data_IF_269459317653
#
_entry.id   IF_269459317653
#
_cell.length_a   1.000
_cell.length_b   1.000
_cell.length_c   1.000
_cell.angle_alpha   90.00
_cell.angle_beta   90.00
_cell.angle_gamma   90.00
#
_symmetry.space_group_name_H-M   'P 1'
#
loop_
_entity.id
_entity.type
_entity.pdbx_description
1 polymer ?
#
# COMPACT_ATOMS: atom_id res chain seq x y z
N UNK A 1 -16.13 -54.15 13.96
CA UNK A 1 -15.22 -52.87 15.03
C UNK A 1 -14.92 -51.98 13.68
N UNK A 2 -15.71 -50.52 14.00
CA UNK A 2 -15.72 -49.56 13.17
C UNK A 2 -14.17 -48.77 14.46
N UNK A 3 -12.99 -48.41 13.53
CA UNK A 3 -11.97 -48.08 14.36
C UNK A 3 -12.58 -47.00 13.76
N UNK A 4 -13.10 -45.91 14.77
CA UNK A 4 -12.93 -44.14 15.00
C UNK A 4 -11.49 -44.08 15.03
N UNK A 5 -11.16 -43.48 13.31
CA UNK A 5 -9.92 -42.22 13.60
C UNK A 5 -10.03 -41.69 14.41
N UNK A 6 -8.99 -41.55 15.56
CA UNK A 6 -8.39 -39.93 16.35
C UNK A 6 -8.24 -39.40 15.36
N UNK A 7 -9.11 -38.18 15.21
CA UNK A 7 -8.93 -37.33 14.88
C UNK A 7 -7.89 -36.18 15.70
N UNK A 8 -6.71 -36.26 15.15
CA UNK A 8 -5.70 -35.13 15.69
C UNK A 8 -5.66 -33.89 15.39
N UNK A 9 -6.81 -32.64 15.98
CA UNK A 9 -6.90 -31.56 15.27
C UNK A 9 -5.70 -31.02 15.04
N UNK A 10 -4.81 -30.76 16.01
CA UNK A 10 -3.62 -30.04 16.32
C UNK A 10 -2.54 -30.83 15.19
N UNK A 11 -2.09 -31.91 15.20
CA UNK A 11 -1.09 -32.25 14.09
C UNK A 11 -1.52 -32.05 13.10
N UNK A 12 -2.82 -32.16 12.73
CA UNK A 12 -3.54 -31.98 11.27
C UNK A 12 -2.99 -30.19 11.00
N UNK A 13 -3.87 -29.43 11.95
CA UNK A 13 -3.38 -27.76 11.69
C UNK A 13 -1.57 -27.80 11.56
N UNK A 14 -1.07 -28.41 12.20
CA UNK A 14 0.63 -28.16 12.01
C UNK A 14 1.00 -28.43 10.91
N UNK A 15 0.70 -29.59 10.39
CA UNK A 15 0.64 -29.92 8.87
C UNK A 15 0.23 -29.20 7.75
N UNK A 16 -0.94 -28.68 8.18
CA UNK A 16 -1.31 -27.93 6.97
C UNK A 16 -0.29 -26.48 7.19
N UNK A 17 -0.08 -26.05 8.13
CA UNK A 17 0.67 -24.46 8.66
C UNK A 17 2.11 -24.84 7.83
N UNK A 18 2.37 -25.85 7.76
CA UNK A 18 3.95 -26.06 7.09
C UNK A 18 3.79 -26.23 5.31
N UNK A 19 2.28 -26.66 5.17
CA UNK A 19 2.42 -27.00 3.54
C UNK A 19 2.29 -25.27 3.24
N UNK A 20 1.82 -24.35 3.91
CA UNK A 20 1.26 -23.12 3.43
C UNK A 20 1.92 -22.28 4.43
N UNK A 21 3.26 -22.17 4.64
CA UNK A 21 4.24 -20.65 5.64
C UNK A 21 3.61 -19.46 5.47
N UNK A 22 2.90 -18.77 6.47
CA UNK A 22 2.31 -17.58 6.16
C UNK A 22 3.69 -16.80 6.18
N UNK A 23 3.10 -15.73 5.65
CA UNK A 23 4.21 -14.75 4.72
C UNK A 23 4.53 -13.93 6.14
N UNK A 24 5.52 -13.75 6.69
CA UNK A 24 5.85 -12.19 7.73
C UNK A 24 5.06 -11.13 6.87
N UNK A 25 4.68 -10.63 8.01
CA UNK A 25 4.18 -9.16 7.86
C UNK A 25 5.40 -8.21 7.65
N UNK A 26 5.79 -7.59 6.81
CA UNK A 26 6.40 -6.63 7.02
C UNK A 26 6.43 -5.21 7.77
N UNK A 27 7.89 -5.34 8.62
CA UNK A 27 7.73 -4.23 9.40
C UNK A 27 8.88 -3.64 9.67
N UNK A 28 9.09 -2.46 9.91
CA UNK A 28 10.54 -1.77 9.73
C UNK A 28 11.35 -2.46 11.08
N UNK A 29 12.22 -2.81 11.24
CA UNK A 29 12.89 -3.38 12.23
C UNK A 29 13.80 -2.24 13.54
N UNK A 30 13.26 -1.46 13.88
CA UNK A 30 13.30 -0.09 14.32
C UNK A 30 12.23 0.13 15.18
N UNK A 31 12.51 1.32 16.67
CA UNK A 31 11.52 1.71 17.20
C UNK A 31 10.72 2.64 16.43
N UNK A 32 9.02 3.10 17.20
CA UNK A 32 8.47 4.45 16.23
C UNK A 32 9.09 5.57 15.84
N UNK A 33 9.94 5.96 17.36
CA UNK A 33 10.91 7.43 17.17
C UNK A 33 11.73 7.33 15.96
N UNK A 34 12.10 6.24 15.76
CA UNK A 34 13.26 6.12 14.52
C UNK A 34 12.78 5.95 13.60
N UNK A 35 11.52 5.26 13.14
CA UNK A 35 11.27 5.54 11.84
C UNK A 35 9.96 6.60 11.55
N UNK A 36 9.80 7.28 12.78
CA UNK A 36 9.50 8.36 12.51
C UNK A 36 10.38 9.74 12.04
N UNK A 37 11.72 9.40 12.69
CA UNK A 37 12.68 10.31 12.30
C UNK A 37 13.36 10.47 10.73
N UNK A 38 13.07 8.88 10.33
CA UNK A 38 13.29 8.45 8.37
C UNK A 38 12.56 8.92 8.27
N UNK A 39 10.65 8.87 8.05
CA UNK A 39 10.13 8.81 7.33
C UNK A 39 9.64 10.73 7.16
N UNK A 40 10.00 11.50 8.33
CA UNK A 40 10.50 13.16 8.32
C UNK A 40 11.47 13.11 7.23
N UNK A 41 12.70 13.03 7.59
CA UNK A 41 14.04 12.82 6.45
C UNK A 41 13.68 12.99 5.06
N UNK A 42 12.68 11.66 5.08
CA UNK A 42 12.73 11.33 3.56
C UNK A 42 11.43 12.39 2.90
N UNK A 43 10.72 13.00 3.68
CA UNK A 43 9.15 13.48 2.63
C UNK A 43 10.24 14.86 2.80
N UNK A 44 10.71 15.01 3.91
CA UNK A 44 11.69 16.73 3.58
C UNK A 44 12.86 16.39 2.25
N UNK A 45 13.17 15.32 1.98
CA UNK A 45 13.82 15.39 0.85
C UNK A 45 13.54 15.09 -0.66
N UNK A 46 12.34 13.89 -0.58
CA UNK A 46 11.00 14.81 -1.72
C UNK A 46 10.62 15.91 -1.80
N UNK A 47 10.52 16.40 -1.05
CA UNK A 47 9.87 17.85 -1.11
C UNK A 47 10.56 19.03 -1.51
N UNK A 48 12.08 18.60 -1.26
CA UNK A 48 13.25 19.50 -1.59
C UNK A 48 13.57 18.88 -3.38
N UNK A 49 13.90 17.74 -3.42
CA UNK A 49 13.69 17.27 -4.81
C UNK A 49 12.51 18.00 -5.73
N UNK A 50 11.41 18.35 -5.30
CA UNK A 50 10.44 18.96 -6.39
C UNK A 50 10.84 20.50 -6.14
N UNK A 51 11.87 21.04 -5.97
CA UNK A 51 12.08 22.34 -5.77
C UNK A 51 11.19 22.95 -4.96
N UNK A 52 10.61 22.45 -3.64
CA UNK A 52 9.56 23.65 -2.88
C UNK A 52 10.30 23.20 -1.57
N UNK A 53 9.63 24.16 -0.75
CA UNK A 53 9.93 24.26 0.51
C UNK A 53 9.43 23.41 1.55
N UNK A 54 10.01 22.54 2.24
CA UNK A 54 9.21 21.87 3.14
C UNK A 54 8.52 22.83 4.47
N UNK A 55 7.87 22.48 4.53
CA UNK A 55 7.11 23.61 5.88
C UNK A 55 6.34 22.91 6.78
N UNK A 56 6.21 22.19 7.75
CA UNK A 56 6.02 21.51 8.69
C UNK A 56 4.42 22.27 9.24
N UNK A 57 4.00 21.41 9.83
CA UNK A 57 2.42 21.40 9.93
C UNK A 57 1.56 20.22 11.07
N UNK A 58 0.83 20.21 12.16
CA UNK A 58 0.69 19.38 12.72
C UNK A 58 0.01 18.32 11.92
N UNK A 59 -0.53 18.61 11.33
CA UNK A 59 -1.18 17.21 10.52
C UNK A 59 -0.27 16.45 9.75
N UNK A 60 0.52 17.22 8.94
CA UNK A 60 1.37 16.32 8.88
C UNK A 60 2.58 15.61 10.02
N UNK A 61 2.73 15.85 11.03
CA UNK A 61 3.24 15.21 12.19
C UNK A 61 2.59 14.38 12.80
N UNK A 62 0.90 14.01 12.64
CA UNK A 62 0.34 13.54 12.87
C UNK A 62 0.16 12.29 12.17
N UNK A 63 -0.11 12.50 10.99
CA UNK A 63 0.21 11.53 9.83
C UNK A 63 1.62 10.77 9.97
N UNK A 64 3.03 11.91 9.86
CA UNK A 64 3.63 10.90 9.81
C UNK A 64 4.05 9.51 11.56
N UNK A 65 2.96 10.19 12.50
CA UNK A 65 3.18 9.36 13.70
C UNK A 65 2.82 8.28 13.58
N UNK A 66 1.30 7.88 13.28
CA UNK A 66 0.56 7.21 12.79
C UNK A 66 1.04 5.76 11.65
N UNK A 67 1.69 6.38 10.62
CA UNK A 67 2.78 5.88 9.98
C UNK A 67 3.86 4.79 10.38
N UNK A 68 4.81 5.76 11.21
CA UNK A 68 5.39 5.19 12.00
C UNK A 68 4.93 4.27 13.15
N UNK A 69 4.12 4.65 13.66
CA UNK A 69 3.45 3.67 14.65
C UNK A 69 3.26 2.26 13.78
N UNK A 70 2.21 2.79 12.76
CA UNK A 70 1.66 1.17 12.08
C UNK A 70 3.34 0.23 11.66
N UNK A 71 4.16 1.20 10.66
CA UNK A 71 5.54 0.53 10.59
C UNK A 71 6.23 -0.03 11.58
N UNK A 72 6.23 0.44 12.49
CA UNK A 72 7.02 -0.40 13.26
C UNK A 72 6.22 -1.59 14.37
N UNK A 73 5.60 -1.30 14.86
CA UNK A 73 4.20 -1.50 15.61
C UNK A 73 3.63 -3.25 15.05
N UNK A 74 3.22 -3.88 15.64
CA UNK A 74 2.32 -5.45 15.35
C UNK A 74 0.94 -4.61 14.84
N UNK A 75 0.47 -5.20 13.67
CA UNK A 75 -1.15 -4.82 12.96
C UNK A 75 -1.67 -5.68 12.82
N UNK A 76 -3.05 -5.57 12.84
CA UNK A 76 -3.70 -7.01 11.72
C UNK A 76 -3.94 -6.60 10.23
N UNK A 77 -3.62 -5.43 9.82
CA UNK A 77 -3.44 -4.60 8.39
C UNK A 77 -2.13 -5.27 8.04
N UNK A 78 -2.00 -5.61 6.75
CA UNK A 78 -1.34 -5.49 5.97
C UNK A 78 -0.88 -4.71 5.24
N UNK A 79 -1.84 -3.46 5.13
CA UNK A 79 -1.26 -2.58 4.35
C UNK A 79 -1.57 -1.15 4.48
N UNK A 80 -1.75 -0.03 3.84
CA UNK A 80 -2.03 1.66 3.88
C UNK A 80 -2.71 1.98 3.23
N UNK A 81 -3.53 2.72 3.44
CA UNK A 81 -4.54 3.64 2.73
C UNK A 81 -4.36 4.97 2.87
N UNK A 82 -3.66 5.91 1.76
CA UNK A 82 -3.17 7.24 2.44
C UNK A 82 -4.89 8.11 1.48
N UNK A 83 -5.59 8.61 3.02
CA UNK A 83 -7.15 8.95 2.41
C UNK A 83 -7.06 10.46 2.37
N UNK A 84 -7.49 11.15 1.21
CA UNK A 84 -7.83 12.80 1.74
C UNK A 84 -8.41 13.51 0.16
N UNK A 85 -8.81 14.81 0.25
CA UNK A 85 -8.40 15.90 -1.20
C UNK A 85 -7.20 15.87 -2.06
N UNK A 86 -7.23 16.40 -2.89
CA UNK A 86 -5.99 16.40 -4.00
C UNK A 86 -4.99 17.37 -3.21
N UNK A 87 -4.05 17.32 -3.85
CA UNK A 87 -3.06 18.04 -3.51
C UNK A 87 -2.29 18.33 -1.76
N UNK A 88 -2.69 17.57 -1.06
CA UNK A 88 -2.78 17.26 0.29
C UNK A 88 -1.33 16.27 0.77
N UNK A 89 -0.24 15.88 -0.36
CA UNK A 89 0.85 15.27 -0.02
C UNK A 89 0.61 13.67 -0.27
N UNK A 90 -0.59 13.09 -0.23
CA UNK A 90 -0.42 11.85 -0.13
C UNK A 90 0.49 11.01 -1.01
N UNK A 91 0.62 11.34 -2.45
CA UNK A 91 1.64 10.37 -3.60
C UNK A 91 2.97 11.13 -3.11
N UNK A 92 3.32 12.51 -2.32
CA UNK A 92 4.66 12.71 -2.04
C UNK A 92 4.96 11.42 -0.59
N UNK A 93 4.31 11.20 -0.16
CA UNK A 93 4.44 10.51 1.12
C UNK A 93 4.36 9.46 0.79
N UNK A 94 3.83 8.45 0.35
CA UNK A 94 4.06 7.47 -0.49
C UNK A 94 5.22 7.13 -1.58
N UNK A 95 5.66 8.05 -2.37
CA UNK A 95 7.32 8.31 -3.24
C UNK A 95 9.06 8.39 -1.70
N UNK A 96 8.02 9.03 -0.74
CA UNK A 96 9.17 9.25 0.24
C UNK A 96 9.71 8.23 1.17
N UNK A 97 8.46 6.97 1.11
CA UNK A 97 8.21 6.05 1.27
C UNK A 97 8.98 4.63 0.69
N UNK A 98 8.84 5.27 -0.71
CA UNK A 98 10.00 3.98 -1.45
C UNK A 98 11.45 4.41 -1.76
N UNK A 99 11.48 5.51 -1.44
CA UNK A 99 13.07 5.87 -1.35
C UNK A 99 13.71 5.64 0.12
N UNK A 100 13.01 5.80 1.19
CA UNK A 100 13.29 5.35 2.92
C UNK A 100 13.59 3.77 2.22
N UNK A 101 13.04 3.16 1.78
CA UNK A 101 13.05 1.86 1.90
C UNK A 101 14.73 1.26 1.30
N UNK A 102 14.13 1.61 -0.18
CA UNK A 102 15.65 1.57 -1.07
C UNK A 102 16.55 2.37 -0.44
N UNK A 103 16.55 3.29 0.91
CA UNK A 103 18.20 3.36 0.89
C UNK A 103 18.08 2.51 2.26
N UNK A 104 17.40 1.89 2.92
CA UNK A 104 17.28 1.14 3.79
C UNK A 104 18.45 -0.72 3.62
N UNK A 105 18.13 -0.61 2.99
CA UNK A 105 18.23 -2.02 2.26
C UNK A 105 18.35 -2.72 3.40
N UNK A 106 16.72 -3.17 4.37
CA UNK A 106 16.25 -4.21 4.96
C UNK A 106 16.18 -5.63 4.09
N UNK A 107 17.31 -6.70 4.53
CA UNK A 107 17.21 -7.90 4.29
C UNK A 107 15.68 -8.28 4.24
N UNK A 108 15.13 -9.42 3.14
CA UNK A 108 13.88 -10.48 3.49
C UNK A 108 14.40 -11.78 4.08
N UNK A 109 13.10 -12.27 4.83
CA UNK A 109 13.47 -12.72 5.62
C UNK A 109 14.40 -14.74 4.81
N UNK A 110 13.80 -14.64 3.77
CA UNK A 110 14.56 -15.54 2.69
C UNK A 110 15.56 -15.80 2.27
N UNK A 111 16.55 -14.55 2.70
CA UNK A 111 17.81 -14.46 1.74
C UNK A 111 17.50 -13.53 0.33
N UNK A 112 16.25 -13.44 0.33
CA UNK A 112 15.82 -12.98 -1.46
C UNK A 112 15.59 -11.96 -1.53
N UNK A 113 16.86 -11.66 -1.34
CA UNK A 113 17.63 -9.41 -1.72
C UNK A 113 16.74 -8.91 -0.16
N UNK A 114 16.68 -7.42 -0.75
CA UNK A 114 16.25 -6.06 0.13
C UNK A 114 14.85 -5.85 -0.41
N UNK A 115 13.65 -5.77 0.36
CA UNK A 115 12.04 -4.96 0.58
C UNK A 115 12.51 -4.18 0.16
N UNK A 116 11.65 -4.11 -1.26
CA UNK A 116 11.61 -2.39 -2.09
C UNK A 116 10.52 -2.01 -2.31
N UNK A 117 9.78 -0.81 -2.72
CA UNK A 117 8.59 -1.21 -3.22
C UNK A 117 8.19 -0.33 -4.48
N UNK A 118 7.39 -1.15 -5.50
CA UNK A 118 6.90 -0.61 -6.72
C UNK A 118 5.64 -0.12 -6.74
N UNK A 119 5.78 1.82 -7.36
CA UNK A 119 4.90 1.76 -7.44
C UNK A 119 4.34 1.94 -8.71
N UNK A 120 2.78 2.21 -8.95
CA UNK A 120 2.06 2.35 -10.14
C UNK A 120 0.86 2.98 -9.83
N UNK A 121 0.31 3.53 -11.20
CA UNK A 121 -0.74 4.64 -10.67
C UNK A 121 -1.60 3.89 -11.42
N UNK A 122 -2.98 3.93 -11.01
CA UNK A 122 -4.26 2.87 -10.98
C UNK A 122 -4.13 3.09 -12.57
N UNK A 123 -4.93 3.80 -13.12
CA UNK A 123 -4.89 3.94 -14.99
C UNK A 123 -3.22 3.07 -15.73
N UNK A 124 -2.21 2.79 -15.33
CA UNK A 124 -1.49 1.94 -15.56
C UNK A 124 -1.59 0.91 -15.14
N UNK A 125 -2.33 0.35 -14.13
CA UNK A 125 -2.49 -0.78 -13.78
C UNK A 125 -3.56 -1.80 -15.22
N UNK A 126 -4.78 -0.60 -15.57
CA UNK A 126 -5.56 -1.06 -16.04
C UNK A 126 -5.17 -0.70 -17.90
N UNK A 127 -4.05 -0.18 -18.31
CA UNK A 127 -3.34 -0.27 -19.14
C UNK A 127 -2.36 -1.46 -19.23
N UNK A 128 -1.54 -1.92 -18.47
CA UNK A 128 -1.08 -3.21 -18.59
C UNK A 128 -2.15 -4.26 -18.73
N UNK A 129 -3.23 -4.04 -17.82
CA UNK A 129 -3.83 -5.18 -18.18
C UNK A 129 -4.55 -5.88 -19.53
N UNK A 130 -4.70 -4.61 -20.35
CA UNK A 130 -4.89 -4.67 -21.57
C UNK A 130 -3.93 -4.33 -22.71
N UNK A 131 -2.74 -4.14 -22.07
CA UNK A 131 -1.94 -4.37 -23.34
C UNK A 131 -0.78 -5.31 -23.03
N UNK A 132 -0.33 -5.77 -21.85
CA UNK A 132 0.46 -6.56 -21.53
C UNK A 132 0.41 -7.57 -20.39
N UNK A 133 -0.66 -8.28 -20.50
CA UNK A 133 -1.24 -9.45 -19.28
C UNK A 133 -0.25 -9.99 -18.55
N UNK A 134 1.25 -10.12 -19.33
CA UNK A 134 2.51 -10.90 -18.69
C UNK A 134 2.82 -10.13 -17.09
N UNK A 135 3.31 -8.70 -17.79
CA UNK A 135 3.31 -7.40 -17.01
C UNK A 135 2.17 -7.64 -16.22
N UNK A 136 1.20 -7.31 -16.31
CA UNK A 136 -0.19 -7.12 -15.05
C UNK A 136 0.45 -8.61 -13.96
N UNK A 137 0.32 -9.58 -14.33
CA UNK A 137 0.11 -10.98 -13.47
C UNK A 137 1.30 -10.66 -13.10
N UNK A 138 2.30 -10.17 -13.03
CA UNK A 138 3.32 -10.01 -12.06
C UNK A 138 3.42 -8.90 -11.58
N UNK A 139 2.70 -7.84 -11.72
CA UNK A 139 2.44 -6.87 -11.40
C UNK A 139 1.55 -7.75 -9.93
N UNK A 140 0.25 -7.77 -10.14
CA UNK A 140 -0.17 -8.43 -8.94
C UNK A 140 0.64 -8.92 -7.54
N UNK A 141 1.49 -9.87 -8.34
CA UNK A 141 2.37 -10.98 -7.15
C UNK A 141 3.27 -10.47 -6.91
N UNK A 142 3.68 -8.83 -6.72
CA UNK A 142 5.17 -7.93 -6.34
C UNK A 142 5.16 -8.27 -4.97
N UNK A 143 5.84 -8.62 -4.00
CA UNK A 143 6.23 -8.87 -2.50
C UNK A 143 5.13 -7.17 -2.49
N UNK A 144 5.63 -6.15 -2.43
CA UNK A 144 5.51 -4.89 -1.82
C UNK A 144 4.99 -3.82 -2.81
N UNK A 145 3.49 -3.08 -2.98
CA UNK A 145 3.23 -2.60 -4.42
C UNK A 145 2.36 -1.10 -3.83
N UNK A 146 2.88 0.33 -4.70
CA UNK A 146 2.07 1.31 -4.24
C UNK A 146 1.11 1.45 -5.46
N UNK A 147 -0.32 1.63 -5.02
CA UNK A 147 -0.65 2.19 -6.08
C UNK A 147 -1.12 3.56 -5.91
N UNK A 148 -0.85 4.24 -6.85
CA UNK A 148 -1.35 6.03 -6.61
C UNK A 148 -2.55 6.50 -7.30
N UNK A 149 -3.07 7.15 -6.69
CA UNK A 149 -4.20 7.74 -7.36
C UNK A 149 -5.39 6.73 -7.11
N UNK A 150 -5.91 5.71 -6.87
CA UNK A 150 -6.92 4.66 -6.83
C UNK A 150 -8.23 5.65 -7.17
N UNK A 151 -9.06 4.86 -7.98
CA UNK A 151 -10.22 6.14 -8.53
C UNK A 151 -10.27 6.26 -9.44
N UNK A 152 -9.09 6.95 -10.32
CA UNK A 152 -8.45 7.67 -11.62
C UNK A 152 -8.85 6.38 -12.82
N UNK A 153 -8.83 5.16 -12.46
CA UNK A 153 -8.99 4.70 -13.61
C UNK A 153 -9.93 3.93 -14.21
N UNK A 154 -10.29 3.84 -15.32
CA UNK A 154 -11.48 2.84 -15.80
C UNK A 154 -11.72 1.45 -15.23
N UNK A 155 -13.34 1.54 -14.51
CA UNK A 155 -14.04 0.48 -14.02
C UNK A 155 -13.34 -1.03 -14.38
N UNK A 156 -13.60 -0.72 -16.02
CA UNK A 156 -13.77 -2.37 -17.15
C UNK A 156 -12.71 -1.93 -17.83
N UNK A 157 -11.91 -2.79 -18.25
CA UNK A 157 -11.40 -3.03 -19.67
C UNK A 157 -12.21 -3.78 -20.63
N UNK A 158 -11.89 -3.83 -21.96
CA UNK A 158 -12.55 -4.78 -23.03
C UNK A 158 -10.80 -4.84 -23.41
N UNK A 159 -11.09 -6.59 -23.72
CA UNK A 159 -9.91 -6.80 -24.32
C UNK A 159 -10.74 -8.53 -25.64
N UNK A 160 -10.11 -8.05 -26.57
CA UNK A 160 -10.98 -9.34 -27.68
C UNK A 160 -12.06 -9.89 -27.33
N UNK A 161 -13.39 -9.02 -27.21
CA UNK A 161 -14.76 -9.15 -26.59
C UNK A 161 -14.86 -9.70 -24.75
N UNK A 162 -13.97 -9.69 -24.16
CA UNK A 162 -13.98 -10.55 -22.72
C UNK A 162 -13.64 -8.67 -22.09
N UNK A 163 -14.64 -8.72 -20.90
CA UNK A 163 -14.59 -7.80 -19.72
C UNK A 163 -13.92 -8.13 -18.75
N UNK A 164 -12.94 -6.71 -18.52
CA UNK A 164 -11.98 -6.88 -16.90
C UNK A 164 -11.73 -6.44 -16.73
N UNK A 165 -12.16 -6.32 -15.16
CA UNK A 165 -11.73 -5.60 -14.09
C UNK A 165 -10.50 -5.54 -13.05
N UNK A 166 -9.70 -4.41 -13.83
CA UNK A 166 -8.27 -4.82 -13.52
C UNK A 166 -8.01 -5.04 -12.38
N UNK A 167 -8.37 -3.28 -10.97
CA UNK A 167 -7.65 -3.22 -10.26
C UNK A 167 -8.38 -3.72 -9.31
N UNK A 168 -9.67 -4.17 -9.70
CA UNK A 168 -10.66 -4.99 -8.28
C UNK A 168 -9.86 -6.39 -8.31
N UNK A 169 -9.47 -7.06 -9.93
CA UNK A 169 -8.59 -8.48 -9.85
C UNK A 169 -7.33 -8.36 -9.16
N UNK A 170 -6.95 -7.34 -9.04
CA UNK A 170 -5.29 -6.91 -8.07
C UNK A 170 -5.89 -6.96 -6.96
N UNK A 171 -6.32 -6.04 -6.24
CA UNK A 171 -7.15 -5.83 -5.07
C UNK A 171 -7.64 -7.12 -4.32
N UNK A 172 -8.23 -8.16 -5.11
CA UNK A 172 -8.91 -9.20 -4.60
C UNK A 172 -7.47 -10.42 -4.28
N UNK A 173 -6.73 -9.89 -5.76
CA UNK A 173 -5.99 -11.21 -5.33
C UNK A 173 -4.52 -10.72 -4.26
N UNK A 174 -3.95 -9.11 -3.85
CA UNK A 174 -3.46 -9.04 -2.98
C UNK A 174 -3.52 -9.41 -1.46
N UNK A 175 -5.39 -8.94 -1.51
CA UNK A 175 -5.99 -9.45 -0.64
C UNK A 175 -5.74 -10.75 0.22
N UNK A 176 -5.97 -12.04 -0.90
CA UNK A 176 -5.95 -13.42 -0.84
C UNK A 176 -4.47 -13.92 0.13
N UNK A 177 -3.85 -12.85 -0.62
CA UNK A 177 -2.20 -13.28 -0.38
C UNK A 177 -1.45 -12.63 0.54
N UNK A 178 -2.87 -11.82 1.08
CA UNK A 178 -2.05 -10.76 2.07
C UNK A 178 -1.05 -9.79 1.62
N UNK A 179 -0.58 -9.28 0.59
CA UNK A 179 1.10 -8.85 0.26
C UNK A 179 0.25 -7.36 0.36
N UNK A 180 1.76 -6.89 1.09
CA UNK A 180 1.75 -5.29 1.60
C UNK A 180 1.62 -4.37 0.13
N UNK A 181 0.37 -3.83 0.53
CA UNK A 181 -0.02 -2.43 -0.67
C UNK A 181 -0.40 -1.16 0.11
N UNK A 182 0.30 -0.37 -0.08
CA UNK A 182 0.10 1.22 0.29
C UNK A 182 -0.61 1.64 -0.92
N UNK A 183 -1.52 2.46 -0.91
CA UNK A 183 -2.82 2.66 -1.51
C UNK A 183 -2.99 4.76 -1.47
N UNK A 184 -2.78 5.47 -2.19
CA UNK A 184 -3.33 6.80 -2.08
C UNK A 184 -4.65 6.53 -2.63
N UNK A 185 -5.74 7.67 -2.23
CA UNK A 185 -7.02 8.18 -3.00
C UNK A 185 -7.74 9.12 -2.61
N UNK A 186 -8.32 9.89 -3.00
CA UNK A 186 -9.35 11.20 -3.00
C UNK A 186 -11.02 10.49 -3.35
N UNK A 187 -11.44 9.22 -3.15
CA UNK A 187 -12.02 8.76 -2.72
C UNK A 187 -12.72 8.66 -1.86
N UNK A 188 -14.13 8.98 -0.89
CA UNK A 188 -14.29 8.85 0.48
C UNK A 188 -15.11 7.35 0.71
N UNK A 189 -15.13 6.77 1.69
CA UNK A 189 -15.91 5.28 1.95
C UNK A 189 -16.56 5.34 1.28
N UNK A 190 -17.98 6.19 0.60
CA UNK A 190 -18.91 5.66 0.32
C UNK A 190 -18.50 5.37 -1.49
N UNK A 191 -17.64 6.11 -2.02
CA UNK A 191 -17.33 6.52 -3.45
C UNK A 191 -16.56 5.41 -3.81
N UNK A 192 -15.87 4.50 -2.73
CA UNK A 192 -15.19 3.01 -2.69
C UNK A 192 -16.40 2.22 -2.59
N UNK A 193 -17.14 2.57 -2.45
CA UNK A 193 -18.35 1.41 -2.46
C UNK A 193 -19.02 1.30 -3.59
N UNK A 194 -19.25 2.58 -3.70
CA UNK A 194 -20.08 2.65 -5.46
C UNK A 194 -18.92 1.87 -6.58
N UNK A 195 -17.73 2.58 -6.48
CA UNK A 195 -17.29 2.43 -7.45
C UNK A 195 -16.47 0.59 -7.67
N UNK A 196 -16.15 0.48 -6.63
CA UNK A 196 -15.76 -0.91 -6.69
C UNK A 196 -16.57 -2.12 -6.11
N UNK A 197 -17.49 -1.80 -5.38
CA UNK A 197 -18.82 -2.40 -4.71
C UNK A 197 -18.58 -2.66 -3.36
N UNK A 198 -19.53 -3.40 -2.62
CA UNK A 198 -19.58 -3.79 -1.43
C UNK A 198 -18.56 -4.51 -0.52
N UNK A 199 -18.22 -5.64 -1.83
CA UNK A 199 -17.04 -6.65 -1.62
C UNK A 199 -15.29 -6.39 -1.53
N UNK A 200 -15.23 -5.20 -2.28
CA UNK A 200 -13.90 -5.09 -2.17
C UNK A 200 -13.72 -3.57 -1.19
N UNK A 201 -14.46 -2.93 -0.79
CA UNK A 201 -14.82 -2.32 -0.03
C UNK A 201 -14.64 -2.73 1.68
N UNK A 202 -14.98 -3.86 1.91
CA UNK A 202 -15.29 -4.75 3.38
C UNK A 202 -13.50 -4.97 3.48
N UNK A 203 -12.92 -5.76 2.02
CA UNK A 203 -11.46 -6.49 2.32
C UNK A 203 -10.62 -5.16 1.98
N UNK A 204 -10.65 -4.04 1.70
CA UNK A 204 -9.60 -2.91 1.87
C UNK A 204 -9.99 -2.30 3.62
N UNK A 205 -11.22 -2.54 4.01
CA UNK A 205 -11.12 -2.06 5.67
C UNK A 205 -10.96 -3.36 6.01
N UNK A 206 -10.43 -4.41 6.38
CA UNK A 206 -9.75 -5.97 6.76
C UNK A 206 -8.00 -5.38 6.30
N UNK A 207 -7.76 -4.94 5.57
CA UNK A 207 -6.62 -4.66 4.57
C UNK A 207 -5.39 -3.69 4.78
N UNK A 208 -6.76 -2.54 5.32
CA UNK A 208 -5.36 -1.36 5.39
C UNK A 208 -5.59 -0.55 6.73
N UNK A 209 -4.85 -0.10 6.83
CA UNK A 209 -4.42 0.71 8.06
C UNK A 209 -4.97 2.03 7.48
N UNK A 210 -5.88 3.15 7.31
CA UNK A 210 -6.19 4.28 6.93
C UNK A 210 -5.71 5.54 7.82
N UNK A 211 -5.10 6.47 6.98
CA UNK A 211 -4.13 7.92 7.44
C UNK A 211 -4.92 8.83 6.65
N UNK A 212 -5.39 9.67 7.35
CA UNK A 212 -6.72 10.89 6.28
C UNK A 212 -5.57 12.03 6.57
N UNK A 213 -5.40 12.49 5.40
CA UNK A 213 -5.34 13.44 4.80
C UNK A 213 -6.17 14.45 5.00
N UNK A 214 -6.51 15.08 5.93
CA UNK A 214 -7.40 16.45 6.07
C UNK A 214 -6.80 17.87 5.85
N UNK A 215 -5.45 17.99 5.78
CA UNK A 215 -4.99 18.94 5.73
C UNK A 215 -5.47 20.17 4.31
N UNK A 216 -5.27 21.37 3.75
CA UNK A 216 -5.11 21.98 2.94
C UNK A 216 -4.47 21.39 1.68
N UNK A 217 -4.19 21.93 0.73
CA UNK A 217 -3.56 22.06 -0.97
C UNK A 217 -2.39 22.65 -0.58
N UNK A 218 -1.22 21.63 -0.67
CA UNK A 218 -0.04 22.20 -0.78
C UNK A 218 0.33 23.14 -2.24
N UNK A 219 -0.73 22.94 -3.19
CA UNK A 219 -0.42 23.54 -4.47
C UNK A 219 -0.08 25.01 -4.51
N UNK A 220 -1.11 25.15 -3.54
CA UNK A 220 -1.56 26.95 -3.90
C UNK A 220 -0.26 27.57 -3.28
N UNK A 221 0.70 26.92 -2.19
CA UNK A 221 1.44 28.03 -1.09
C UNK A 221 2.79 28.28 -2.33
N UNK A 222 2.72 30.09 -2.49
CA UNK A 222 3.43 30.63 -3.72
C UNK A 222 4.73 29.86 -3.48
N UNK A 223 5.31 30.14 -5.18
CA UNK A 223 6.70 30.14 -4.82
C UNK A 223 7.45 30.88 -4.15
N UNK A 224 8.07 30.67 -3.15
CA UNK A 224 9.24 31.54 -2.12
C UNK A 224 9.97 32.16 -4.03
N UNK A 225 9.93 33.76 -3.45
CA UNK A 225 10.67 34.27 -4.26
C UNK A 225 12.08 34.22 -4.26
N UNK A 226 12.49 34.15 -5.41
CA UNK A 226 14.17 33.60 -5.43
C UNK A 226 14.59 34.92 -4.62
N UNK A 227 15.50 34.28 -3.33
CA UNK A 227 16.66 35.69 -2.61
C UNK A 227 17.36 35.89 -3.68
#
# INVERSE_FOLDING_TARGET
MEQKLKIDVEGLKKSLLQRRPMKARFKMPMSEEEAYAWLLASIMAEVEYRHRTFCPNEHLEKQLHEMAHWLASPSSHFGMMLCGGCGNGKSTMLKAFQQLLNSLHIPKPDNDGTYGIQIVDAKYIAHLCKNNHEAYRKLICVDMLGIDDLGTEPSEVMDYGNVYTPVIDLLTKRYEEQLFTIITTNLTPQQIREHYGDRIADRLNEMVKKIVFNNGTYRTDKLAAPV
#
